data_IF_109297501281
#
_entry.id   IF_109297501281
#
_cell.length_a   1.000
_cell.length_b   1.000
_cell.length_c   1.000
_cell.angle_alpha   90.00
_cell.angle_beta   90.00
_cell.angle_gamma   90.00
#
_symmetry.space_group_name_H-M   'P 1'
#
loop_
_entity.id
_entity.type
_entity.pdbx_description
1 polymer ?
#
# COMPACT_ATOMS: atom_id res chain seq x y z
N UNK A 1 12.30 -5.33 16.67
CA UNK A 1 11.31 -6.01 17.56
C UNK A 1 10.16 -5.71 16.84
N UNK A 2 10.25 -4.65 16.60
CA UNK A 2 8.08 -4.34 16.27
C UNK A 2 7.56 -4.58 14.90
N UNK A 3 9.06 -5.03 13.88
CA UNK A 3 8.37 -5.05 12.30
C UNK A 3 7.97 -6.82 12.29
N UNK A 4 8.57 -7.41 13.08
CA UNK A 4 8.04 -9.00 12.30
C UNK A 4 6.90 -9.22 13.33
N UNK A 5 6.30 -8.47 14.33
CA UNK A 5 5.20 -8.58 14.84
C UNK A 5 4.16 -7.93 13.75
N UNK A 6 4.02 -6.79 13.25
CA UNK A 6 3.12 -6.36 12.18
C UNK A 6 3.00 -7.27 11.25
N UNK A 7 4.01 -7.66 10.44
CA UNK A 7 4.10 -8.74 9.34
C UNK A 7 3.69 -9.86 9.76
N UNK A 8 3.96 -10.43 10.68
CA UNK A 8 2.94 -11.82 11.42
C UNK A 8 1.46 -11.22 11.17
N UNK A 9 1.11 -10.09 12.44
CA UNK A 9 -0.24 -9.85 12.22
C UNK A 9 -1.34 -9.46 10.67
N UNK A 10 -0.15 -9.07 9.84
CA UNK A 10 -0.90 -8.57 8.88
C UNK A 10 -1.02 -9.79 7.83
N UNK A 11 -0.45 -10.89 7.95
CA UNK A 11 -0.07 -12.11 7.03
C UNK A 11 -1.43 -12.99 7.89
N UNK A 12 -1.71 -13.13 9.50
CA UNK A 12 -2.51 -13.54 9.83
C UNK A 12 -4.09 -12.76 9.38
N UNK A 13 -4.42 -11.77 9.54
CA UNK A 13 -5.15 -11.00 8.32
C UNK A 13 -5.46 -10.82 7.15
N UNK A 14 -4.88 -11.15 6.53
CA UNK A 14 -4.58 -11.51 5.23
C UNK A 14 -5.37 -13.23 4.49
N UNK A 15 -4.37 -14.09 5.26
CA UNK A 15 -4.56 -15.44 5.22
C UNK A 15 -5.85 -15.93 5.98
N UNK A 16 -5.94 -15.92 7.18
CA UNK A 16 -6.44 -16.70 7.93
C UNK A 16 -8.01 -16.60 7.34
N UNK A 17 -8.90 -15.69 7.10
CA UNK A 17 -9.58 -14.95 6.83
C UNK A 17 -10.27 -15.43 5.29
N UNK A 18 -9.31 -15.78 4.13
CA UNK A 18 -9.65 -15.67 2.68
C UNK A 18 -8.93 -17.08 2.54
N UNK A 19 -9.76 -18.10 1.95
CA UNK A 19 -9.69 -18.78 1.45
C UNK A 19 -9.57 -18.91 -0.38
N UNK A 20 -8.92 -18.86 -0.94
CA UNK A 20 -8.84 -18.44 -2.70
C UNK A 20 -9.36 -19.65 -3.50
N UNK A 21 -10.24 -19.49 -4.48
CA UNK A 21 -10.38 -20.68 -5.62
C UNK A 21 -9.24 -20.68 -6.55
N UNK A 22 -8.86 -19.62 -6.78
CA UNK A 22 -7.66 -19.63 -7.66
C UNK A 22 -6.69 -18.77 -7.45
N UNK A 23 -5.42 -18.91 -8.10
CA UNK A 23 -4.02 -18.10 -8.11
C UNK A 23 -4.30 -16.83 -8.15
N UNK A 24 -5.32 -16.05 -9.41
CA UNK A 24 -5.59 -14.97 -10.06
C UNK A 24 -6.45 -14.15 -9.07
N UNK A 25 -7.03 -14.87 -8.22
CA UNK A 25 -7.99 -14.38 -7.25
C UNK A 25 -7.20 -14.21 -6.43
N UNK A 26 -6.46 -14.57 -5.41
CA UNK A 26 -5.28 -14.41 -4.55
C UNK A 26 -4.90 -13.04 -4.64
N UNK A 27 -3.66 -13.55 -6.22
CA UNK A 27 -2.56 -11.92 -6.16
C UNK A 27 -3.73 -10.93 -6.62
N UNK A 28 -4.63 -10.65 -7.25
CA UNK A 28 -6.02 -9.35 -6.98
C UNK A 28 -6.60 -9.15 -5.67
N UNK A 29 -6.39 -10.12 -5.11
CA UNK A 29 -7.10 -9.84 -3.47
C UNK A 29 -5.45 -8.88 -2.90
N UNK A 30 -4.24 -9.44 -2.98
CA UNK A 30 -3.05 -9.02 -2.65
C UNK A 30 -2.65 -7.43 -2.81
N UNK A 31 -3.01 -7.26 -4.07
CA UNK A 31 -2.62 -5.84 -4.82
C UNK A 31 -3.54 -5.24 -4.19
N UNK A 32 -5.20 -5.02 -4.01
CA UNK A 32 -6.05 -4.26 -3.14
C UNK A 32 -5.66 -4.10 -1.78
N UNK A 33 -4.86 -5.22 -0.93
CA UNK A 33 -4.74 -5.38 0.43
C UNK A 33 -3.09 -4.17 0.59
N UNK A 34 -2.20 -4.06 -0.71
CA UNK A 34 -1.17 -3.69 -0.86
C UNK A 34 -1.22 -2.21 -0.46
N UNK A 35 -2.33 -2.09 -1.90
CA UNK A 35 -2.91 -0.38 -2.10
C UNK A 35 -3.32 0.44 -1.02
N UNK A 36 -4.40 -0.59 -0.07
CA UNK A 36 -4.52 0.18 0.70
C UNK A 36 -3.98 0.51 1.91
N UNK A 37 -2.57 -0.45 2.25
CA UNK A 37 -1.99 -0.05 3.00
C UNK A 37 -1.07 1.10 2.44
N UNK A 38 -0.86 1.07 1.18
CA UNK A 38 0.22 2.13 1.18
C UNK A 38 -0.99 3.68 1.33
N UNK A 39 -2.38 3.46 0.39
CA UNK A 39 -3.00 4.61 1.06
C UNK A 39 -3.32 5.27 2.59
N UNK A 40 -3.59 4.10 3.53
CA UNK A 40 -3.64 4.62 4.82
C UNK A 40 -1.71 5.27 5.45
N UNK A 41 -1.16 4.31 5.02
CA UNK A 41 0.51 5.26 5.57
C UNK A 41 0.60 6.50 5.23
N UNK A 42 -0.04 6.44 3.18
CA UNK A 42 0.08 7.99 2.94
C UNK A 42 -0.69 8.81 3.77
N UNK A 43 -1.90 8.41 4.04
CA UNK A 43 -2.68 9.66 4.86
C UNK A 43 -2.36 10.10 6.19
N UNK A 44 -1.91 8.81 7.09
CA UNK A 44 -0.98 9.31 8.43
C UNK A 44 -0.35 10.10 8.06
N UNK A 45 0.82 9.50 7.21
CA UNK A 45 2.44 10.46 7.55
C UNK A 45 2.47 10.95 6.40
N UNK A 46 1.14 12.18 5.67
CA UNK A 46 1.07 13.02 4.76
C UNK A 46 1.88 13.04 3.82
N UNK A 47 2.16 11.77 3.29
CA UNK A 47 2.80 11.70 2.02
C UNK A 47 2.63 12.13 0.71
N UNK A 48 2.66 12.96 -0.17
CA UNK A 48 2.25 13.63 -1.54
C UNK A 48 2.31 12.11 -2.24
N UNK A 49 1.42 11.99 -3.23
CA UNK A 49 1.29 11.64 -4.33
C UNK A 49 1.91 11.36 -5.47
N UNK A 50 1.93 10.83 -6.71
CA UNK A 50 3.72 11.37 -7.71
C UNK A 50 2.66 12.54 -8.32
N UNK A 51 1.40 12.72 -8.46
CA UNK A 51 0.59 13.50 -9.38
C UNK A 51 0.59 14.70 -8.47
N UNK A 52 0.35 14.78 -7.20
CA UNK A 52 0.53 16.16 -6.01
C UNK A 52 2.26 16.61 -6.11
N UNK A 53 3.17 15.27 -6.18
CA UNK A 53 4.22 15.79 -6.59
C UNK A 53 4.38 16.63 -7.90
N UNK A 54 3.84 16.57 -9.13
CA UNK A 54 4.27 16.74 -10.41
C UNK A 54 3.28 18.19 -9.99
N UNK A 55 2.46 18.01 -9.29
CA UNK A 55 1.32 19.41 -9.56
C UNK A 55 2.29 20.46 -8.48
N UNK A 56 2.67 20.20 -8.03
CA UNK A 56 3.56 21.09 -6.76
C UNK A 56 5.24 21.34 -7.78
N UNK A 57 5.60 20.44 -8.29
CA UNK A 57 7.00 20.08 -9.23
C UNK A 57 6.69 21.61 -10.19
N UNK A 58 7.37 23.16 -9.46
CA UNK A 58 7.62 24.16 -10.66
C UNK A 58 8.87 24.02 -11.52
N UNK A 59 8.19 23.62 -12.76
CA UNK A 59 9.25 23.56 -13.71
C UNK A 59 10.16 24.95 -14.54
N UNK A 60 9.62 26.07 -14.20
CA UNK A 60 9.87 27.16 -14.28
C UNK A 60 11.49 27.11 -13.65
N UNK A 61 11.97 26.82 -12.41
CA UNK A 61 12.97 26.63 -11.68
C UNK A 61 14.11 25.56 -11.95
N UNK A 62 13.69 24.75 -13.11
CA UNK A 62 14.53 23.84 -13.75
C UNK A 62 15.16 24.38 -15.49
N UNK A 63 14.33 25.28 -16.46
CA UNK A 63 14.98 25.46 -17.34
C UNK A 63 16.18 26.98 -17.36
#
# INVERSE_FOLDING_TARGET
>A
MHREQTKNLDSKRFYNKRRFRSYEKMEKAFNRYANRYNNVARKIFNFKTPNEIVNEFNFEHVA
#
